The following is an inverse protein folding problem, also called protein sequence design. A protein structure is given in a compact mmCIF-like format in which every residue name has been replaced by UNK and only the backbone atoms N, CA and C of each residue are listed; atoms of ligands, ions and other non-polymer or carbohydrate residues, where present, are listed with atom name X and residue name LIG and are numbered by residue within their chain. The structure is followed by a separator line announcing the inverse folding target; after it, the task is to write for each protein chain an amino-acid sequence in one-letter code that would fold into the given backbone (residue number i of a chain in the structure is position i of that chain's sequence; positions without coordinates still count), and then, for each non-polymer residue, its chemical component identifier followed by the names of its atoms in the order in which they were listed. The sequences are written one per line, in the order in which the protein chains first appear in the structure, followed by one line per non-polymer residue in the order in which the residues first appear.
data_IF_529725773057
#
_entry.id   IF_529725773057
#
_cell.length_a   1.000
_cell.length_b   1.000
_cell.length_c   1.000
_cell.angle_alpha   90.00
_cell.angle_beta   90.00
_cell.angle_gamma   90.00
#
_symmetry.space_group_name_H-M   'P 1'
#
loop_
_entity.id
_entity.type
_entity.pdbx_description
1 polymer ?
#
# COMPACT_ATOMS: atom_id res chain seq x y z
N UNK A 1 15.23 -6.28 -18.83
CA UNK A 1 15.62 -6.69 -17.67
C UNK A 1 14.53 -6.05 -16.78
N UNK A 2 13.99 -6.77 -15.50
CA UNK A 2 12.74 -6.30 -14.43
C UNK A 2 13.33 -4.59 -13.80
N UNK A 3 12.39 -4.10 -13.83
CA UNK A 3 12.68 -2.97 -13.31
C UNK A 3 12.48 -3.18 -11.63
N UNK A 4 11.90 -4.01 -11.14
CA UNK A 4 11.25 -4.14 -10.14
C UNK A 4 11.97 -5.71 -9.66
N UNK A 5 12.32 -5.80 -8.30
CA UNK A 5 12.41 -7.21 -7.43
C UNK A 5 11.97 -7.34 -6.47
N UNK A 6 10.92 -8.88 -6.16
CA UNK A 6 10.85 -8.85 -4.84
C UNK A 6 11.33 -9.87 -4.09
N UNK A 7 12.30 -9.73 -2.95
CA UNK A 7 12.63 -11.01 -1.88
C UNK A 7 11.51 -10.99 -0.87
N UNK A 8 11.64 -12.52 -0.98
CA UNK A 8 10.71 -13.47 0.03
C UNK A 8 11.30 -14.62 0.25
N UNK A 9 12.38 -14.38 1.09
CA UNK A 9 13.60 -15.27 1.35
C UNK A 9 13.01 -16.75 2.20
N UNK A 10 11.74 -16.42 3.12
CA UNK A 10 11.47 -17.49 4.10
C UNK A 10 9.73 -18.03 3.68
N UNK A 11 9.17 -16.88 3.48
CA UNK A 11 7.55 -16.85 3.26
C UNK A 11 7.08 -16.48 4.44
N UNK A 12 7.72 -16.44 5.80
CA UNK A 12 7.05 -15.99 6.25
C UNK A 12 8.04 -14.14 6.94
N UNK A 13 9.05 -14.23 6.42
CA UNK A 13 9.86 -13.21 6.17
C UNK A 13 9.30 -11.64 5.49
N UNK A 14 8.98 -10.87 6.20
CA UNK A 14 9.28 -9.30 5.53
C UNK A 14 9.08 -9.27 4.03
N UNK A 15 8.04 -9.26 3.34
CA UNK A 15 7.96 -8.93 2.11
C UNK A 15 9.45 -7.25 1.28
N UNK A 16 10.44 -7.87 0.99
CA UNK A 16 11.53 -6.42 0.54
C UNK A 16 11.20 -6.24 -0.99
N UNK A 17 10.92 -5.06 -1.47
CA UNK A 17 10.42 -4.80 -2.76
C UNK A 17 11.52 -3.77 -3.24
N UNK A 18 12.25 -3.88 -4.12
CA UNK A 18 13.21 -3.17 -4.65
C UNK A 18 13.23 -2.84 -6.55
N UNK A 19 13.45 -1.75 -6.64
CA UNK A 19 13.90 -0.62 -7.64
C UNK A 19 15.41 -1.57 -8.46
N UNK A 20 15.37 -2.38 -9.07
CA UNK A 20 16.44 -2.71 -9.77
C UNK A 20 17.14 -1.76 -11.16
N UNK A 21 16.17 -0.70 -11.87
CA UNK A 21 16.92 -0.38 -12.42
C UNK A 21 15.93 0.65 -12.94
N UNK A 22 16.19 1.83 -14.15
CA UNK A 22 15.34 2.94 -14.27
C UNK A 22 14.49 2.17 -15.32
N UNK A 23 13.15 2.69 -15.57
CA UNK A 23 12.43 2.31 -16.55
C UNK A 23 13.26 2.88 -17.65
N UNK A 24 12.33 2.49 -19.08
CA UNK A 24 12.49 3.13 -20.63
C UNK A 24 11.80 4.48 -19.92
N UNK A 25 11.47 5.53 -20.47
CA UNK A 25 10.54 6.76 -20.08
C UNK A 25 9.72 7.38 -21.34
N UNK A 26 10.22 6.31 -22.39
CA UNK A 26 8.72 6.66 -23.38
C UNK A 26 7.80 6.01 -23.14
N UNK A 27 7.55 4.78 -22.55
CA UNK A 27 6.12 4.76 -22.08
C UNK A 27 5.24 4.99 -21.04
N UNK A 28 6.20 5.38 -19.99
CA UNK A 28 5.80 6.10 -18.57
C UNK A 28 5.34 7.57 -18.39
N UNK A 29 5.69 8.07 -20.14
CA UNK A 29 5.65 9.45 -20.37
C UNK A 29 4.03 9.74 -20.42
N UNK A 30 3.50 9.10 -21.23
CA UNK A 30 1.94 9.55 -21.59
C UNK A 30 0.78 9.02 -20.47
N UNK A 31 1.36 7.52 -19.92
CA UNK A 31 0.80 7.17 -18.64
C UNK A 31 0.75 8.34 -17.01
N UNK A 32 1.98 9.05 -17.31
CA UNK A 32 2.25 9.96 -16.44
C UNK A 32 0.95 11.36 -16.23
N UNK A 33 0.90 11.81 -17.50
CA UNK A 33 -0.40 12.97 -17.66
C UNK A 33 -1.72 12.61 -17.62
N UNK A 34 -1.97 11.18 -17.78
CA UNK A 34 -3.29 10.77 -17.66
C UNK A 34 -3.58 10.59 -15.86
N UNK A 35 -2.56 9.51 -15.52
CA UNK A 35 -2.42 9.70 -13.93
C UNK A 35 -1.96 11.27 -12.91
N UNK A 36 -2.05 12.30 -13.40
CA UNK A 36 -1.99 13.58 -12.88
C UNK A 36 -3.60 14.13 -12.90
N UNK A 37 -4.00 13.75 -13.88
CA UNK A 37 -5.51 14.31 -14.55
C UNK A 37 -6.13 13.49 -13.32
N UNK A 38 -6.09 12.31 -13.30
CA UNK A 38 -6.63 11.07 -12.55
C UNK A 38 -7.41 10.56 -13.28
N UNK A 39 -7.30 9.12 -13.23
CA UNK A 39 -8.31 7.81 -13.88
C UNK A 39 -9.39 7.92 -13.51
N UNK A 40 -10.66 7.53 -13.73
CA UNK A 40 -11.79 7.58 -13.42
C UNK A 40 -12.48 6.27 -14.00
N UNK A 41 -11.67 4.90 -14.15
CA UNK A 41 -11.65 3.37 -14.58
C UNK A 41 -10.15 3.07 -15.14
N UNK A 42 -10.11 2.07 -15.00
CA UNK A 42 -8.89 0.91 -15.14
C UNK A 42 -8.59 1.05 -16.44
N UNK A 43 -7.50 1.74 -16.99
CA UNK A 43 -7.42 1.97 -17.83
C UNK A 43 -6.09 0.74 -19.04
N UNK A 44 -6.32 0.06 -19.68
CA UNK A 44 -5.55 -0.82 -20.13
C UNK A 44 -4.36 -0.12 -21.03
N UNK A 45 -4.16 1.00 -21.58
CA UNK A 45 -2.78 1.64 -22.02
C UNK A 45 -2.20 1.58 -20.54
N UNK A 46 -2.15 2.11 -19.61
CA UNK A 46 -1.82 2.18 -17.90
C UNK A 46 -1.15 0.43 -17.41
N UNK A 47 -2.22 -0.36 -17.71
CA UNK A 47 -1.95 -1.53 -17.99
C UNK A 47 -0.57 -2.36 -18.53
N UNK A 48 -1.09 -2.12 -19.82
CA UNK A 48 0.35 -2.55 -20.45
C UNK A 48 1.90 -1.93 -20.11
N UNK A 49 1.59 -0.21 -19.79
CA UNK A 49 3.03 0.24 -19.43
C UNK A 49 3.25 -0.48 -18.37
N UNK A 50 3.00 -0.38 -16.79
CA UNK A 50 3.37 -0.99 -15.94
C UNK A 50 3.83 -2.37 -15.89
N UNK A 51 2.26 -3.37 -17.05
CA UNK A 51 2.92 -4.65 -17.25
C UNK A 51 4.20 -5.47 -17.93
N UNK A 52 4.80 -4.27 -18.42
CA UNK A 52 6.26 -3.86 -19.39
C UNK A 52 7.07 -4.03 -17.85
N UNK A 53 7.00 -3.15 -16.87
CA UNK A 53 8.08 -2.79 -16.18
C UNK A 53 8.33 -3.83 -14.97
N UNK A 54 7.01 -4.49 -14.67
CA UNK A 54 6.66 -5.24 -13.51
C UNK A 54 7.14 -6.92 -13.56
N UNK A 55 7.15 -7.48 -12.87
CA UNK A 55 7.75 -8.91 -12.41
C UNK A 55 6.07 -9.46 -13.74
N UNK A 56 6.59 -10.70 -14.22
CA UNK A 56 5.34 -11.33 -14.54
C UNK A 56 4.53 -12.29 -13.53
N UNK A 57 3.91 -11.83 -13.18
CA UNK A 57 2.64 -11.91 -12.08
C UNK A 57 1.25 -12.25 -12.53
N UNK A 58 0.42 -12.71 -11.76
CA UNK A 58 -0.56 -12.50 -11.74
C UNK A 58 -1.45 -11.31 -10.85
N UNK A 59 -1.97 -10.72 -11.81
CA UNK A 59 -2.51 -9.17 -10.75
C UNK A 59 -3.94 -9.15 -10.27
N UNK A 60 -4.37 -9.11 -9.57
CA UNK A 60 -5.79 -8.17 -9.38
C UNK A 60 -5.85 -6.82 -9.11
N UNK A 61 -6.39 -5.91 -10.44
CA UNK A 61 -6.29 -4.73 -10.39
C UNK A 61 -7.14 -4.32 -9.86
N UNK A 62 -7.12 -2.96 -9.06
CA UNK A 62 -8.11 -2.18 -8.21
C UNK A 62 -7.70 -0.69 -8.73
N UNK A 63 -9.08 0.28 -8.70
CA UNK A 63 -8.77 1.36 -8.41
C UNK A 63 -9.58 2.14 -7.19
N UNK A 64 -8.75 2.31 -6.18
CA UNK A 64 -9.06 2.75 -4.57
C UNK A 64 -8.71 4.54 -4.84
N UNK A 65 -9.87 4.94 -4.08
CA UNK A 65 -9.68 6.39 -3.57
C UNK A 65 -8.91 5.90 -1.77
N UNK A 66 -7.83 6.36 -1.66
CA UNK A 66 -7.08 6.85 -0.26
C UNK A 66 -6.97 7.81 0.14
N UNK A 67 -7.45 7.98 1.64
CA UNK A 67 -6.94 9.14 2.49
C UNK A 67 -5.91 8.87 3.59
N UNK A 68 -4.65 9.14 3.10
CA UNK A 68 -3.52 8.84 3.21
C UNK A 68 -3.26 10.04 4.34
N UNK A 69 -2.42 8.84 5.70
CA UNK A 69 -1.97 9.61 6.68
C UNK A 69 -0.76 9.01 6.92
N UNK A 70 0.23 10.20 6.95
CA UNK A 70 1.99 10.05 7.36
C UNK A 70 1.86 8.94 8.80
N UNK A 71 2.51 8.17 8.81
CA UNK A 71 3.25 7.63 10.16
C UNK A 71 4.63 7.62 9.89
N UNK A 72 4.90 7.77 10.89
CA UNK A 72 6.56 7.68 11.61
C UNK A 72 7.10 6.26 12.60
N UNK A 73 8.04 5.69 12.45
CA UNK A 73 8.20 4.79 13.26
C UNK A 73 8.08 4.59 14.79
N UNK A 74 7.29 4.42 15.75
CA UNK A 74 6.71 4.57 17.44
C UNK A 74 6.54 5.66 17.39
N UNK A 75 5.34 6.49 16.07
CA UNK A 75 4.00 7.20 16.33
C UNK A 75 3.20 6.44 16.80
N UNK A 76 1.92 7.42 17.66
CA UNK A 76 0.85 6.65 18.36
C UNK A 76 -0.01 6.00 17.35
N UNK A 77 0.06 6.40 16.30
CA UNK A 77 -0.60 5.42 15.15
C UNK A 77 0.27 4.40 14.16
N UNK A 78 1.67 4.12 14.56
CA UNK A 78 2.27 3.28 14.20
C UNK A 78 2.12 1.92 14.16
N UNK A 79 1.76 1.09 13.51
CA UNK A 79 1.25 -0.33 13.33
C UNK A 79 2.02 -1.51 14.07
N UNK A 80 3.31 -0.88 13.58
CA UNK A 80 4.28 -2.13 14.07
C UNK A 80 4.90 -2.06 15.81
N UNK A 81 4.62 -1.05 16.09
CA UNK A 81 4.45 -0.74 17.31
C UNK A 81 3.76 -0.72 18.89
N UNK A 82 2.52 -0.73 17.80
CA UNK A 82 1.32 -1.17 18.07
C UNK A 82 0.43 -2.24 18.16
N UNK A 83 -0.54 -2.25 17.25
CA UNK A 83 -1.60 -3.32 16.80
C UNK A 83 -0.89 -4.62 16.87
N UNK A 84 0.36 -4.81 16.00
CA UNK A 84 1.18 -6.24 16.00
C UNK A 84 1.99 -6.37 17.23
N UNK A 85 2.20 -5.44 18.07
CA UNK A 85 2.45 -5.75 19.81
C UNK A 85 1.40 -6.22 20.56
N UNK A 86 0.60 -5.69 20.14
CA UNK A 86 -0.93 -6.01 20.97
C UNK A 86 -1.13 -7.29 21.00
N UNK A 87 -1.20 -8.13 19.12
CA UNK A 87 -1.51 -9.72 19.12
C UNK A 87 -0.54 -10.39 19.37
N UNK A 88 1.13 -10.04 19.02
CA UNK A 88 2.33 -11.02 18.98
C UNK A 88 2.97 -10.59 20.25
N UNK A 89 2.70 -9.58 20.79
CA UNK A 89 3.97 -9.21 22.20
C UNK A 89 4.98 -8.34 21.19
N UNK A 90 6.12 -9.34 21.90
CA UNK A 90 7.64 -8.53 21.24
C UNK A 90 8.11 -9.95 21.30
N UNK A 91 8.93 -10.35 20.60
CA UNK A 91 10.02 -11.09 20.41
C UNK A 91 10.78 -11.16 21.28
N UNK A 92 11.10 -11.93 22.51
CA UNK A 92 11.92 -11.87 23.09
C UNK A 92 13.47 -12.04 22.94
N UNK A 93 13.60 -12.59 21.98
CA UNK A 93 14.98 -12.46 21.37
C UNK A 93 15.58 -11.13 20.76
N UNK A 94 14.44 -10.11 20.30
CA UNK A 94 15.04 -9.01 19.85
C UNK A 94 14.82 -8.05 20.63
N UNK A 95 13.82 -7.92 21.30
CA UNK A 95 13.62 -7.09 22.45
C UNK A 95 13.19 -5.90 22.36
N UNK A 96 12.39 -5.84 20.91
CA UNK A 96 11.72 -4.62 21.07
C UNK A 96 10.82 -4.60 19.63
N UNK A 97 9.55 -3.78 19.24
CA UNK A 97 8.67 -4.16 18.39
C UNK A 97 9.62 -3.86 16.99
N UNK A 98 8.95 -4.52 16.03
CA UNK A 98 9.37 -4.78 14.79
C UNK A 98 9.50 -2.87 14.12
N UNK A 99 10.50 -2.68 13.32
CA UNK A 99 10.84 -1.14 12.75
C UNK A 99 10.80 -1.40 11.15
N UNK A 100 10.00 -0.87 11.04
CA UNK A 100 9.41 -0.22 9.09
C UNK A 100 10.96 0.69 8.60
N UNK A 101 11.68 1.19 9.58
CA UNK A 101 13.14 2.30 9.28
C UNK A 101 12.47 3.65 8.52
N UNK A 102 11.47 3.24 8.12
CA UNK A 102 11.21 4.24 6.78
C UNK A 102 9.36 5.05 7.21
N UNK A 103 9.29 6.38 7.45
CA UNK A 103 7.67 6.50 7.29
C UNK A 103 6.94 5.82 5.97
N UNK A 104 5.58 5.38 6.55
CA UNK A 104 4.79 4.63 5.68
C UNK A 104 3.53 5.38 5.95
N UNK A 105 2.50 5.68 5.31
CA UNK A 105 0.96 6.12 5.14
C UNK A 105 0.39 4.42 5.77
N UNK A 106 -0.55 5.23 6.59
CA UNK A 106 -1.96 4.56 6.94
C UNK A 106 -3.07 4.91 5.77
N UNK A 107 -3.98 4.21 5.57
CA UNK A 107 -5.11 4.64 4.51
C UNK A 107 -6.65 4.41 4.73
N UNK A 108 -6.57 2.63 5.18
CA UNK A 108 -7.56 2.46 5.49
C UNK A 108 -7.61 0.89 6.41
N UNK A 109 -8.77 0.84 7.26
CA UNK A 109 -8.79 -0.74 8.03
C UNK A 109 -10.19 -0.79 8.32
N UNK A 110 -10.73 -1.97 8.29
CA UNK A 110 -11.93 -2.45 9.20
C UNK A 110 -12.09 -3.59 9.24
N UNK A 111 -12.98 -4.69 10.27
CA UNK A 111 -12.99 -5.73 10.55
C UNK A 111 -13.16 -7.01 9.23
N UNK A 112 -12.84 -8.00 8.71
CA UNK A 112 -13.21 -9.12 8.01
C UNK A 112 -13.67 -10.37 8.82
N UNK A 113 -14.78 -10.45 8.38
CA UNK A 113 -15.59 -11.34 9.37
C UNK A 113 -15.39 -11.63 10.59
N UNK A 114 -15.80 -12.15 11.55
CA UNK A 114 -15.76 -12.26 13.03
C UNK A 114 -14.58 -12.67 13.70
N UNK A 115 -13.46 -12.50 12.84
CA UNK A 115 -12.01 -13.27 13.73
C UNK A 115 -10.94 -12.06 12.85
N UNK A 116 -10.77 -11.48 11.85
CA UNK A 116 -10.20 -10.57 11.04
C UNK A 116 -10.24 -9.45 10.72
N UNK A 117 -9.14 -8.42 10.96
CA UNK A 117 -9.07 -7.17 10.92
C UNK A 117 -8.11 -6.64 9.76
N UNK A 118 -8.62 -6.11 8.52
CA UNK A 118 -7.62 -5.49 7.34
C UNK A 118 -7.15 -4.28 8.22
N UNK A 119 -5.68 -4.27 7.76
CA UNK A 119 -5.26 -2.79 7.75
C UNK A 119 -4.61 -2.69 5.98
N UNK A 120 -4.72 -1.21 5.92
CA UNK A 120 -4.25 -0.84 4.57
C UNK A 120 -2.92 -0.05 4.90
N UNK A 121 -1.87 -0.41 4.23
CA UNK A 121 -0.63 0.45 4.00
C UNK A 121 -0.33 0.78 2.70
N UNK A 122 0.60 2.27 2.82
CA UNK A 122 1.52 3.07 1.17
C UNK A 122 2.61 3.07 1.97
N UNK A 123 3.76 2.21 1.18
CA UNK A 123 5.19 2.01 1.23
C UNK A 123 5.69 2.84 0.88
N UNK A 124 6.20 3.96 0.51
CA UNK A 124 7.17 4.99 -0.35
C UNK A 124 8.26 3.68 -0.69
N UNK A 125 8.97 3.48 -1.91
CA UNK A 125 10.02 3.27 -2.31
C UNK A 125 11.25 3.95 -2.33
N UNK A 126 10.94 4.93 -1.40
CA UNK A 126 12.11 6.29 -1.15
C UNK A 126 11.41 7.17 -0.17
N UNK A 127 12.41 7.39 0.84
CA UNK A 127 11.80 8.35 2.01
C UNK A 127 11.10 9.21 1.45
N UNK A 128 9.37 9.82 2.29
CA UNK A 128 8.94 11.38 1.61
C UNK A 128 9.76 12.32 1.78
N UNK A 129 10.97 12.58 2.57
CA UNK A 129 11.75 13.82 2.56
C UNK A 129 12.23 13.87 1.31
N UNK A 130 12.54 12.85 0.60
CA UNK A 130 13.34 13.23 -0.95
C UNK A 130 12.48 13.80 -1.96
N UNK A 131 11.10 14.25 -1.32
CA UNK A 131 10.20 14.49 -2.58
C UNK A 131 10.50 16.34 -2.80
N UNK A 132 9.98 16.85 -3.79
CA UNK A 132 9.93 17.84 -4.39
C UNK A 132 9.09 19.14 -3.98
N UNK A 133 9.38 20.02 -3.00
CA UNK A 133 8.33 20.22 -1.96
C UNK A 133 7.66 20.93 -2.78
N UNK A 134 7.94 21.89 -4.31
CA UNK A 134 7.46 22.67 -5.00
C UNK A 134 6.66 21.78 -5.84
N UNK A 135 6.55 20.58 -6.24
CA UNK A 135 5.64 19.75 -6.73
C UNK A 135 4.67 19.24 -5.60
N UNK A 136 4.80 19.11 -4.34
CA UNK A 136 3.51 18.52 -3.44
C UNK A 136 2.94 19.75 -3.52
N UNK A 137 3.28 20.83 -3.33
CA UNK A 137 2.11 22.00 -3.09
C UNK A 137 1.54 22.05 -4.50
N UNK A 138 2.57 22.10 -5.50
CA UNK A 138 1.47 22.23 -7.15
C UNK A 138 0.07 20.64 -6.93
N UNK A 139 0.46 19.74 -6.82
CA UNK A 139 -0.45 18.84 -6.16
C UNK A 139 -1.37 19.49 -5.20
N UNK A 140 -0.90 19.78 -4.07
CA UNK A 140 -1.75 20.29 -2.93
C UNK A 140 -2.82 21.45 -3.57
N UNK A 141 -2.60 21.89 -3.72
CA UNK A 141 -3.13 23.39 -4.94
C UNK A 141 -4.34 23.10 -5.55
N UNK A 142 -4.40 22.08 -6.09
CA UNK A 142 -4.93 20.93 -7.05
C UNK A 142 -5.86 20.43 -7.02
N UNK A 143 -5.76 19.63 -5.89
CA UNK A 143 -6.61 18.90 -4.63
C UNK A 143 -8.18 19.22 -4.62
N UNK A 144 -8.85 18.33 -5.52
CA UNK A 144 -10.66 18.82 -5.13
C UNK A 144 -10.82 19.43 -6.38
N UNK A 145 -10.03 19.85 -7.36
CA UNK A 145 -10.40 20.48 -8.70
C UNK A 145 -9.77 18.97 -9.18
N UNK A 146 -9.40 17.94 -9.63
CA UNK A 146 -9.06 16.42 -9.64
C UNK A 146 -8.59 16.00 -8.86
N UNK A 147 -8.53 14.31 -9.38
CA UNK A 147 -8.19 13.22 -7.83
C UNK A 147 -7.34 12.91 -8.75
N UNK A 148 -5.86 13.09 -8.34
CA UNK A 148 -4.75 12.00 -9.02
C UNK A 148 -4.79 11.05 -8.83
N UNK A 149 -4.08 9.95 -9.75
CA UNK A 149 -3.75 9.18 -9.50
C UNK A 149 -2.72 8.72 -9.18
N UNK A 150 -2.20 7.98 -8.08
CA UNK A 150 -0.97 6.82 -7.96
C UNK A 150 -0.72 5.74 -8.21
N UNK A 151 0.04 5.00 -8.50
CA UNK A 151 0.68 3.23 -8.77
C UNK A 151 1.06 2.82 -7.80
N UNK A 152 0.90 1.57 -7.28
CA UNK A 152 1.47 0.36 -6.56
C UNK A 152 1.35 -0.98 -6.78
N UNK A 153 2.51 -1.46 -6.53
CA UNK A 153 2.45 -3.28 -6.83
C UNK A 153 2.27 -3.27 -5.28
N UNK A 154 1.18 -4.63 -5.03
CA UNK A 154 0.74 -4.42 -3.56
C UNK A 154 0.25 -5.93 -3.35
N UNK A 155 0.56 -6.39 -2.04
CA UNK A 155 0.56 -7.69 -1.78
C UNK A 155 -0.52 -7.55 -0.78
N UNK A 156 -1.32 -8.74 -0.38
CA UNK A 156 -1.91 -8.92 1.27
C UNK A 156 -1.86 -10.58 1.51
N UNK A 157 -1.41 -9.89 2.83
CA UNK A 157 -1.05 -11.08 3.87
C UNK A 157 -1.75 -11.51 4.52
N UNK A 158 -2.31 -12.12 4.79
CA UNK A 158 -2.96 -12.99 6.25
C UNK A 158 -2.31 -13.65 7.55
N UNK A 159 -1.68 -12.75 8.55
CA UNK A 159 -1.05 -13.58 8.98
C UNK A 159 -2.14 -14.05 10.61
N UNK A 160 -2.15 -14.54 10.79
CA UNK A 160 -3.04 -15.61 12.04
C UNK A 160 -2.05 -15.71 13.20
N UNK A 161 -2.57 -15.74 14.68
CA UNK A 161 -1.54 -15.53 16.10
C UNK A 161 -1.16 -17.24 15.72
N UNK A 162 -0.02 -17.53 15.93
CA UNK A 162 0.45 -18.83 16.64
C UNK A 162 -0.43 -18.81 17.95
N UNK A 163 -0.02 -18.53 18.52
CA UNK A 163 -0.13 -18.25 20.03
C UNK A 163 -1.14 -17.00 21.20
N UNK A 164 -2.05 -17.58 21.69
CA UNK A 164 -2.80 -16.24 22.60
C UNK A 164 -1.54 -15.64 23.98
N UNK A 165 -1.20 -14.62 23.37
CA UNK A 165 0.03 -14.09 24.03
C UNK A 165 -0.12 -12.59 24.15
N UNK A 166 -1.19 -11.92 23.24
CA UNK A 166 -1.03 -10.78 23.21
C UNK A 166 -2.24 -10.51 24.18
N UNK A 167 -2.84 -8.88 23.96
CA UNK A 167 -3.88 -7.99 24.70
C UNK A 167 -4.82 -7.80 23.91
N UNK A 168 -5.09 -8.70 22.46
CA UNK A 168 -5.84 -8.94 21.16
C UNK A 168 -5.61 -9.70 20.65
N UNK A 169 -6.38 -10.68 19.99
CA UNK A 169 -6.67 -11.87 19.09
C UNK A 169 -7.51 -12.22 17.80
N UNK A 170 -6.78 -11.63 16.90
CA UNK A 170 -7.46 -11.57 15.52
C UNK A 170 -6.71 -12.07 14.60
N UNK A 171 -6.79 -12.34 13.23
CA UNK A 171 -6.11 -12.64 12.01
C UNK A 171 -5.42 -10.63 11.39
N UNK A 172 -4.61 -10.75 11.19
CA UNK A 172 -3.71 -9.27 10.57
C UNK A 172 -3.80 -9.59 9.43
N UNK A 173 -4.93 -9.32 8.48
CA UNK A 173 -5.32 -8.85 6.72
C UNK A 173 -4.67 -7.75 6.84
N UNK A 174 -3.29 -7.82 6.16
CA UNK A 174 -1.92 -6.79 5.64
C UNK A 174 -2.41 -6.48 4.86
N UNK A 175 -3.15 -5.39 3.87
CA UNK A 175 -2.81 -5.01 2.36
C UNK A 175 -1.86 -3.82 2.54
N UNK A 176 -0.68 -4.25 1.42
CA UNK A 176 0.40 -2.93 1.56
C UNK A 176 0.97 -2.77 0.13
N UNK A 177 1.10 -1.58 -0.06
CA UNK A 177 0.54 -0.93 -1.67
C UNK A 177 2.11 -0.36 -1.69
N UNK A 178 3.13 -1.00 -2.62
CA UNK A 178 4.57 -0.50 -2.72
C UNK A 178 4.64 0.50 -3.93
N UNK A 179 4.36 1.52 -3.54
CA UNK A 179 4.16 3.10 -4.09
C UNK A 179 5.93 3.17 -5.04
N UNK A 180 4.70 3.07 -6.86
CA UNK A 180 6.15 2.90 -7.58
C UNK A 180 6.01 4.35 -8.26
N UNK A 181 4.50 4.66 -8.62
CA UNK A 181 4.72 6.05 -9.31
C UNK A 181 3.61 6.82 -8.10
N UNK A 182 4.03 8.45 -7.91
CA UNK A 182 3.03 9.40 -6.80
C UNK A 182 3.27 9.37 -5.82
N UNK A 183 4.44 9.79 -5.06
CA UNK A 183 5.00 9.63 -4.28
C UNK A 183 4.77 11.10 -3.86
N UNK A 184 5.22 12.34 -4.51
CA UNK A 184 4.71 13.52 -4.29
C UNK A 184 2.62 13.67 -4.40
N UNK A 185 2.40 12.99 -4.93
CA UNK A 185 0.70 12.70 -4.79
C UNK A 185 0.16 12.80 -3.51
N UNK A 186 0.62 11.93 -3.06
CA UNK A 186 0.52 10.59 -1.96
C UNK A 186 0.17 11.79 -0.77
N UNK A 187 1.99 12.44 -1.06
CA UNK A 187 2.43 12.90 0.42
C UNK A 187 1.09 14.36 0.05
N UNK A 188 0.73 15.27 -0.71
CA UNK A 188 0.10 16.53 -1.08
C UNK A 188 -1.14 15.98 -0.43
N UNK A 189 -1.92 15.28 -0.59
CA UNK A 189 -2.83 14.46 -0.48
C UNK A 189 -3.14 14.15 1.48
N UNK A 190 -1.84 13.64 1.62
CA UNK A 190 -1.67 13.27 3.50
C UNK A 190 -1.65 14.62 4.02
N UNK A 191 -0.43 15.60 3.92
CA UNK A 191 -1.11 17.21 4.26
C UNK A 191 -2.16 17.53 4.16
N UNK A 192 -2.94 17.34 3.32
CA UNK A 192 -4.19 18.35 3.31
C UNK A 192 -5.47 17.65 3.47
N UNK A 193 -5.12 15.81 4.12
CA UNK A 193 -6.26 15.42 4.47
C UNK A 193 -7.05 14.79 3.72
N UNK A 194 -7.17 14.92 2.40
CA UNK A 194 -7.90 14.59 1.09
C UNK A 194 -7.65 13.57 0.10
N UNK A 195 -8.33 12.96 -0.38
CA UNK A 195 -8.41 11.81 -0.94
C UNK A 195 -7.54 11.73 -1.98
N UNK A 196 -6.78 10.70 -2.22
CA UNK A 196 -6.13 10.47 -3.35
C UNK A 196 -6.41 9.12 -4.11
N UNK A 197 -6.09 9.03 -5.47
CA UNK A 197 -6.47 7.66 -6.43
C UNK A 197 -5.16 6.79 -6.41
N UNK A 198 -5.43 5.33 -5.91
CA UNK A 198 -4.39 4.54 -6.37
C UNK A 198 -4.63 3.06 -7.33
N UNK A 199 -4.75 3.11 -8.02
CA UNK A 199 -4.06 2.00 -9.33
C UNK A 199 -3.34 1.07 -8.34
N UNK A 200 -3.83 -0.12 -7.35
CA UNK A 200 -3.31 -0.91 -6.99
C UNK A 200 -2.72 -2.35 -7.76
N UNK A 201 -2.24 -3.07 -8.22
CA UNK A 201 -1.94 -3.62 -8.92
C UNK A 201 -1.41 -5.01 -7.89
N UNK A 202 -2.08 -5.74 -6.97
CA UNK A 202 -2.14 -6.81 -6.02
C UNK A 202 -1.57 -8.95 -6.80
N UNK A 203 -0.78 -8.72 -6.21
CA UNK A 203 0.04 -9.99 -7.21
C UNK A 203 -0.42 -10.85 -5.94
N UNK A 204 -1.53 -11.73 -6.82
CA UNK A 204 -1.46 -13.10 -6.36
C UNK A 204 -0.89 -14.37 -6.15
N UNK A 205 -0.20 -14.29 -6.99
CA UNK A 205 0.98 -15.50 -6.66
C UNK A 205 2.23 -15.18 -5.71
N UNK A 206 2.11 -14.21 -4.82
CA UNK A 206 3.02 -13.55 -3.79
C UNK A 206 2.73 -13.71 -2.57
N UNK A 207 1.29 -12.64 -2.75
CA UNK A 207 0.42 -12.97 -1.38
C UNK A 207 -0.02 -13.57 -0.83
N UNK A 208 0.62 -14.28 0.88
CA UNK A 208 0.61 -15.25 1.18
C UNK A 208 -1.59 -15.20 1.41
N UNK A 209 -2.08 -14.88 1.36
CA UNK A 209 -3.63 -14.77 1.61
C UNK A 209 -3.97 -15.41 0.08
N UNK A 210 -5.24 -16.69 0.51
CA UNK A 210 -5.54 -17.33 -0.38
C UNK A 210 -6.77 -16.52 -1.25
N UNK A 211 -7.09 -17.22 -2.75
CA UNK A 211 -7.77 -15.85 -3.21
C UNK A 211 -9.34 -16.15 -2.55
N UNK A 212 -9.89 -17.07 -1.65
CA UNK A 212 -10.81 -16.93 -0.75
C UNK A 212 -10.84 -15.66 0.29
N UNK A 213 -9.58 -15.14 1.05
CA UNK A 213 -8.91 -14.12 1.35
C UNK A 213 -9.10 -12.67 0.40
N UNK A 214 -8.47 -12.96 -0.45
CA UNK A 214 -8.16 -11.91 -1.58
C UNK A 214 -9.88 -11.59 -1.67
N UNK A 215 -10.79 -12.38 -1.98
CA UNK A 215 -12.21 -11.83 -2.08
C UNK A 215 -12.97 -10.71 -1.04
N UNK A 216 -12.60 -11.78 0.28
CA UNK A 216 -13.14 -11.19 1.47
C UNK A 216 -12.96 -9.67 2.24
N UNK A 217 -11.09 -9.61 1.41
CA UNK A 217 -10.83 -8.10 2.24
C UNK A 217 -11.43 -7.04 1.26
N UNK A 218 -11.22 -7.34 -0.09
CA UNK A 218 -12.19 -6.55 -1.07
C UNK A 218 -13.61 -6.38 -0.62
N UNK A 219 -14.19 -7.53 -0.45
CA UNK A 219 -15.53 -7.02 0.11
C UNK A 219 -15.95 -6.11 1.17
N UNK A 220 -15.04 -6.59 2.00
CA UNK A 220 -15.04 -5.67 3.28
C UNK A 220 -15.03 -4.66 3.53
N UNK A 221 -13.70 -4.39 2.62
CA UNK A 221 -13.62 -2.85 2.25
C UNK A 221 -14.41 -2.15 1.46
N UNK A 222 -14.56 -3.01 0.59
CA UNK A 222 -15.85 -2.31 -0.42
C UNK A 222 -17.14 -1.89 0.42
N UNK A 223 -17.40 -2.85 1.54
CA UNK A 223 -18.98 -2.35 2.07
C UNK A 223 -18.64 -1.39 3.13
N UNK A 224 -17.41 -1.39 3.91
CA UNK A 224 -17.02 -0.43 4.78
C UNK A 224 -16.90 1.13 4.44
N UNK A 225 -16.43 1.43 2.89
CA UNK A 225 -16.63 2.30 2.15
C UNK A 225 -17.85 2.95 1.76
N UNK A 226 -19.05 1.97 1.66
CA UNK A 226 -20.89 2.40 1.27
C UNK A 226 -21.26 2.66 2.56
N UNK A 227 -20.48 2.48 3.78
CA UNK A 227 -21.24 2.79 4.79
C UNK A 227 -21.15 4.17 5.24
N UNK A 228 -19.77 4.77 4.74
CA UNK A 228 -18.96 5.98 5.19
C UNK A 228 -19.26 7.26 4.58
N UNK A 229 -19.84 6.91 3.30
CA UNK A 229 -20.26 7.80 1.75
C UNK A 229 -21.68 7.76 2.31
#
# INVERSE_FOLDING_TARGET
MPVFELGLWCGTCPAIFQRLSEPESADLGVANERLNTGLTAIDDEILRAYGRALPKSHYTSLLLDVTPQLVSPGDASDYFSHEQVATWGVDPAVGAPENPVTPYYRTFETPVGEQGHLYEFVVPMVPPAWNASQRVAEYGGSLGQTVPTAVAYSLLDVIQPAMNEGDDYYEHWVLTHFLLDGHHKIEAASAAGRPVRLLSLIDERISIASPEAMVAALQARAQARKSRG
#
